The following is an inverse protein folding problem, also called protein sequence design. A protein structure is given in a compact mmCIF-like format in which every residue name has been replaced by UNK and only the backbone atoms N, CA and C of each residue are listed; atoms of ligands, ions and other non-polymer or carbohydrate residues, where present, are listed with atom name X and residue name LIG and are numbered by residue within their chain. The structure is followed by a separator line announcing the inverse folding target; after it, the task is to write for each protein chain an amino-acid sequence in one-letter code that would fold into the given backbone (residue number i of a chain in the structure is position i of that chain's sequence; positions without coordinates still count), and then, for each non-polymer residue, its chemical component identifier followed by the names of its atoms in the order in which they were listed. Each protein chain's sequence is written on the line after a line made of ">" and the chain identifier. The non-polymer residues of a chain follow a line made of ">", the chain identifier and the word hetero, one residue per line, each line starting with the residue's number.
data_IF_546718300910
#
_entry.id   IF_546718300910
#
_cell.length_a   1.000
_cell.length_b   1.000
_cell.length_c   1.000
_cell.angle_alpha   90.00
_cell.angle_beta   90.00
_cell.angle_gamma   90.00
#
_symmetry.space_group_name_H-M   'P 1'
#
loop_
_entity.id
_entity.type
_entity.pdbx_description
1 polymer ?
#
# COMPACT_ATOMS: atom_id res chain seq x y z
N UNK A 1 -2.39 11.33 3.09
CA UNK A 1 -1.24 12.52 3.47
C UNK A 1 -0.22 12.13 4.41
N UNK A 2 1.13 12.11 5.11
CA UNK A 2 2.17 12.02 5.86
C UNK A 2 1.88 13.16 6.41
N UNK A 3 1.76 12.85 7.99
CA UNK A 3 1.96 14.19 9.04
C UNK A 3 3.10 14.44 8.14
N UNK A 4 3.06 16.19 8.82
CA UNK A 4 4.10 17.11 8.58
C UNK A 4 5.66 16.83 9.29
N UNK A 5 6.39 16.85 8.03
CA UNK A 5 7.87 15.94 8.54
C UNK A 5 8.21 14.51 8.49
N UNK A 6 7.09 13.65 7.84
CA UNK A 6 7.60 12.40 7.71
C UNK A 6 7.62 12.35 6.31
N UNK A 7 9.11 11.42 6.07
CA UNK A 7 9.04 10.55 4.70
C UNK A 7 8.03 9.96 4.47
N UNK A 8 7.97 9.90 2.82
CA UNK A 8 6.68 8.57 2.32
C UNK A 8 6.76 7.46 3.01
N UNK A 9 8.42 6.65 3.74
CA UNK A 9 8.45 5.81 3.91
C UNK A 9 8.27 5.15 5.60
N UNK A 10 8.48 6.78 6.62
CA UNK A 10 7.97 6.69 7.68
C UNK A 10 6.73 6.58 7.35
N UNK A 11 5.62 7.41 6.54
CA UNK A 11 4.26 7.54 7.03
C UNK A 11 3.79 5.61 6.28
N UNK A 12 4.56 5.08 5.87
CA UNK A 12 4.18 3.93 5.13
C UNK A 12 4.36 3.11 6.47
N UNK A 13 5.21 2.91 6.86
CA UNK A 13 5.39 2.19 8.24
C UNK A 13 4.28 2.45 9.33
N UNK A 14 3.94 3.92 9.84
CA UNK A 14 3.40 4.09 10.89
C UNK A 14 1.63 3.75 10.35
N UNK A 15 1.57 3.56 9.11
CA UNK A 15 -0.37 3.39 8.67
C UNK A 15 -0.12 1.86 8.68
N UNK A 16 1.07 1.47 8.40
CA UNK A 16 1.05 -0.15 8.52
C UNK A 16 0.78 -0.38 9.75
N UNK A 17 1.55 0.08 11.00
CA UNK A 17 1.28 -0.34 12.15
C UNK A 17 -0.44 -0.19 12.53
N UNK A 18 -0.73 0.93 12.31
CA UNK A 18 -2.03 1.60 12.69
C UNK A 18 -3.33 0.69 12.23
N UNK A 19 -3.46 0.58 11.06
CA UNK A 19 -4.10 -0.12 10.67
C UNK A 19 -4.28 -1.90 10.09
N UNK A 20 -2.65 -2.48 10.37
CA UNK A 20 -2.63 -3.68 10.30
C UNK A 20 -1.94 -4.48 11.66
N UNK A 21 -1.45 -3.85 12.54
CA UNK A 21 -0.66 -4.10 13.76
C UNK A 21 0.54 -5.03 13.48
N UNK A 22 1.26 -4.71 12.02
CA UNK A 22 2.53 -5.26 11.43
C UNK A 22 3.46 -4.46 12.19
N UNK A 23 4.61 -4.99 13.23
CA UNK A 23 5.51 -4.25 13.06
C UNK A 23 7.20 -5.14 13.31
N UNK A 24 7.16 -5.61 12.55
CA UNK A 24 8.40 -7.05 12.30
C UNK A 24 8.66 -6.84 11.05
N UNK A 25 8.92 -5.55 10.66
CA UNK A 25 9.32 -5.18 9.25
C UNK A 25 10.85 -5.74 8.89
N UNK A 26 10.97 -6.14 8.13
CA UNK A 26 12.47 -6.46 7.22
C UNK A 26 13.16 -5.77 6.45
N UNK A 27 12.60 -4.80 5.77
CA UNK A 27 12.65 -4.18 5.05
C UNK A 27 11.63 -2.77 4.26
N UNK A 28 11.84 -1.64 3.89
CA UNK A 28 11.00 -0.73 3.34
C UNK A 28 11.58 -0.20 1.94
N UNK A 29 11.03 0.05 1.20
CA UNK A 29 11.33 0.38 -0.16
C UNK A 29 10.21 1.55 -1.25
N UNK A 30 10.64 2.83 -0.84
CA UNK A 30 9.91 3.28 -2.32
C UNK A 30 9.76 2.90 -3.25
N UNK A 31 8.88 3.22 -4.30
CA UNK A 31 8.47 1.80 -5.43
C UNK A 31 8.19 3.36 -6.12
N UNK A 32 7.69 4.45 -5.88
CA UNK A 32 7.26 5.60 -6.56
C UNK A 32 6.25 6.43 -6.23
N UNK A 33 5.58 7.52 -7.07
CA UNK A 33 4.74 8.53 -6.41
C UNK A 33 3.88 8.07 -7.59
N UNK A 34 2.54 8.81 -6.99
CA UNK A 34 1.52 9.33 -8.28
C UNK A 34 0.68 10.15 -7.82
N UNK A 35 -0.18 11.11 -9.05
CA UNK A 35 -1.13 11.73 -8.45
C UNK A 35 -2.41 11.04 -8.50
N UNK A 36 -3.60 10.54 -7.45
CA UNK A 36 -4.89 10.34 -7.69
C UNK A 36 -5.62 10.94 -8.22
N UNK A 37 -5.75 12.14 -8.31
CA UNK A 37 -6.55 12.71 -9.35
C UNK A 37 -5.75 13.89 -9.67
N UNK A 38 -5.33 14.76 -10.56
CA UNK A 38 -4.22 16.14 -10.98
C UNK A 38 -5.52 17.21 -11.45
N UNK A 39 -6.73 16.75 -11.41
CA UNK A 39 -7.61 17.80 -11.48
C UNK A 39 -8.40 18.93 -10.10
N UNK A 40 -8.24 17.71 -8.72
CA UNK A 40 -9.53 18.14 -7.51
C UNK A 40 -8.08 18.10 -6.74
N UNK A 41 -7.29 17.19 -6.99
CA UNK A 41 -6.23 16.66 -5.62
C UNK A 41 -4.76 16.96 -5.99
N UNK A 42 -4.31 17.40 -5.29
CA UNK A 42 -2.69 18.32 -5.43
C UNK A 42 -2.01 17.79 -5.29
N UNK A 43 -2.23 16.31 -4.32
CA UNK A 43 -1.61 15.33 -3.39
C UNK A 43 -0.89 14.41 -4.11
N UNK A 44 0.40 13.97 -3.51
CA UNK A 44 0.97 13.02 -4.08
C UNK A 44 0.53 11.88 -3.20
N UNK A 45 0.82 10.35 -3.68
CA UNK A 45 0.79 9.13 -3.14
C UNK A 45 1.96 8.66 -2.93
N UNK A 46 2.82 8.51 -2.24
CA UNK A 46 3.86 7.17 -2.01
C UNK A 46 3.37 5.58 -2.18
N UNK A 47 3.74 5.08 -3.29
CA UNK A 47 3.97 3.71 -3.03
C UNK A 47 5.16 3.01 -2.26
N UNK A 48 5.00 2.17 -1.36
CA UNK A 48 6.25 1.63 -0.63
C UNK A 48 5.93 -0.04 -0.76
N UNK A 49 7.41 -0.72 -1.13
CA UNK A 49 6.80 -1.90 -0.59
C UNK A 49 8.21 -2.62 0.49
N UNK A 50 6.84 -2.95 1.30
CA UNK A 50 7.42 -3.69 3.01
C UNK A 50 7.40 -5.17 2.89
N UNK A 51 8.69 -5.93 3.33
CA UNK A 51 8.85 -6.75 3.60
C UNK A 51 8.74 -6.85 5.26
N UNK A 52 8.10 -7.84 5.20
CA UNK A 52 7.48 -8.63 6.73
C UNK A 52 8.24 -9.79 7.33
N UNK A 53 8.12 -10.04 8.60
CA UNK A 53 8.87 -11.66 8.85
C UNK A 53 7.68 -12.91 9.10
N UNK A 54 6.55 -12.12 9.47
CA UNK A 54 5.46 -13.07 9.76
C UNK A 54 4.35 -12.51 9.18
N UNK A 55 3.00 -13.15 9.38
CA UNK A 55 1.94 -12.59 8.58
C UNK A 55 0.87 -12.65 9.76
N UNK A 56 0.96 -11.92 10.39
CA UNK A 56 0.12 -11.89 11.74
C UNK A 56 -0.42 -10.59 11.18
N UNK A 57 -2.14 -10.59 11.74
CA UNK A 57 -2.71 -9.22 11.37
C UNK A 57 -2.97 -8.80 12.93
N UNK A 58 -3.19 -7.56 13.79
CA UNK A 58 -4.25 -7.22 14.07
C UNK A 58 -4.79 -5.93 13.15
N UNK A 59 -6.58 -6.10 13.00
CA UNK A 59 -6.47 -4.89 12.35
C UNK A 59 -7.16 -3.74 12.95
N UNK A 60 -6.97 -2.41 12.71
CA UNK A 60 -6.97 -1.17 13.65
C UNK A 60 -8.74 -0.72 13.37
N UNK A 61 -8.86 0.43 13.87
CA UNK A 61 -9.99 0.68 13.85
C UNK A 61 -10.89 0.97 12.62
N UNK A 62 -9.79 1.31 11.99
CA UNK A 62 -9.63 2.04 10.41
C UNK A 62 -10.11 1.22 9.46
N UNK A 63 -9.71 -0.05 9.65
CA UNK A 63 -10.05 -1.43 8.81
C UNK A 63 -11.30 -1.86 9.09
N UNK A 64 -12.50 -2.20 8.65
CA UNK A 64 -13.16 -3.27 8.90
C UNK A 64 -12.89 -5.26 9.07
N UNK A 65 -11.70 -5.57 8.07
CA UNK A 65 -10.72 -6.74 8.18
C UNK A 65 -9.49 -6.46 7.01
N UNK A 66 -8.59 -7.40 7.21
CA UNK A 66 -7.23 -7.53 6.21
C UNK A 66 -6.92 -9.29 6.57
N UNK A 67 -6.53 -9.58 5.43
CA UNK A 67 -5.81 -10.92 5.44
C UNK A 67 -5.05 -10.91 4.10
N UNK A 68 -3.99 -11.56 4.46
CA UNK A 68 -2.57 -12.14 3.51
C UNK A 68 -3.57 -12.59 2.26
N UNK A 69 -2.80 -12.19 1.36
CA UNK A 69 -3.49 -12.57 -0.36
C UNK A 69 -2.77 -13.16 -1.07
N UNK A 70 -2.61 -14.21 -1.65
CA UNK A 70 -1.23 -14.28 -2.72
C UNK A 70 -1.58 -13.30 -3.79
N UNK A 71 0.10 -12.99 -4.10
CA UNK A 71 -0.13 -12.04 -5.63
C UNK A 71 -0.66 -12.46 -6.35
N UNK A 72 -0.68 -13.82 -6.94
CA UNK A 72 -1.73 -14.07 -8.29
C UNK A 72 -3.18 -14.28 -8.20
N UNK A 73 -3.87 -14.06 -6.52
CA UNK A 73 -5.06 -13.65 -6.58
C UNK A 73 -5.01 -12.23 -7.29
N UNK A 74 -4.49 -11.02 -6.91
CA UNK A 74 -4.43 -9.42 -6.92
C UNK A 74 -4.19 -9.44 -7.95
N UNK A 75 -3.51 -9.98 -9.21
CA UNK A 75 -3.34 -10.27 -10.23
C UNK A 75 -4.89 -10.29 -11.10
N UNK A 76 -5.53 -11.66 -10.81
CA UNK A 76 -6.70 -12.41 -10.84
C UNK A 76 -7.96 -11.54 -10.86
N UNK A 77 -7.93 -10.54 -9.35
CA UNK A 77 -8.97 -10.20 -9.34
C UNK A 77 -9.10 -8.40 -10.06
N UNK A 78 -8.05 -8.01 -10.40
CA UNK A 78 -7.54 -6.51 -11.09
C UNK A 78 -7.59 -7.42 -12.76
N UNK A 79 -7.48 -8.43 -13.30
CA UNK A 79 -7.71 -8.64 -14.62
C UNK A 79 -9.17 -9.38 -14.42
N UNK A 80 -10.32 -9.52 -13.32
CA UNK A 80 -11.89 -9.59 -13.61
C UNK A 80 -12.26 -8.60 -13.45
N UNK A 81 -11.57 -7.79 -12.99
CA UNK A 81 -12.41 -5.98 -12.90
C UNK A 81 -13.01 -6.21 -12.01
N UNK A 82 -12.93 -6.86 -10.63
CA UNK A 82 -13.26 -6.99 -9.44
C UNK A 82 -12.51 -5.87 -7.96
N UNK A 83 -11.44 -5.21 -8.71
CA UNK A 83 -10.90 -3.81 -8.13
C UNK A 83 -10.98 -2.92 -8.87
N UNK A 84 -11.13 -2.03 -8.61
CA UNK A 84 -11.80 -0.76 -9.01
C UNK A 84 -11.48 0.43 -9.02
N UNK A 85 -10.65 0.32 -7.39
CA UNK A 85 -9.90 1.41 -6.49
C UNK A 85 -8.89 2.55 -7.25
N UNK A 86 -9.08 3.05 -7.64
CA UNK A 86 -7.38 4.12 -8.74
C UNK A 86 -6.54 4.30 -8.00
N UNK A 87 -6.28 4.32 -6.43
CA UNK A 87 -5.54 4.29 -6.02
C UNK A 87 -4.42 3.12 -6.20
N UNK A 88 -5.31 1.76 -5.65
CA UNK A 88 -4.99 0.32 -5.80
C UNK A 88 -4.58 -0.14 -6.88
N UNK A 89 -5.40 0.48 -8.06
CA UNK A 89 -4.77 0.13 -9.17
C UNK A 89 -3.42 0.68 -9.78
N UNK A 90 -3.24 2.27 -9.52
CA UNK A 90 -1.98 2.69 -9.47
C UNK A 90 -1.05 2.30 -8.95
N UNK A 91 -1.04 1.64 -7.64
CA UNK A 91 -0.07 1.43 -7.14
C UNK A 91 0.40 -0.08 -7.05
N UNK A 92 -0.77 -0.97 -7.91
CA UNK A 92 -0.36 -2.24 -7.90
C UNK A 92 0.56 -2.03 -9.76
N UNK A 93 0.10 -1.44 -10.61
CA UNK A 93 1.01 -0.84 -11.78
C UNK A 93 2.08 -0.30 -11.76
N UNK A 94 2.44 0.36 -10.79
CA UNK A 94 3.88 0.66 -10.54
C UNK A 94 4.77 -0.45 -9.88
N UNK A 95 4.19 -1.07 -8.87
CA UNK A 95 4.76 -1.92 -7.79
C UNK A 95 5.13 -3.17 -9.71
N UNK A 96 3.82 -4.01 -9.80
CA UNK A 96 4.17 -5.04 -11.09
C UNK A 96 5.84 -4.40 -11.94
N UNK A 97 5.47 -2.64 -12.41
CA UNK A 97 7.01 -2.69 -13.15
C UNK A 97 7.60 -2.57 -12.37
N UNK A 98 8.27 -2.32 -11.15
CA UNK A 98 9.12 -2.22 -10.52
C UNK A 98 10.24 -3.60 -10.20
N UNK A 99 9.22 -4.77 -10.24
CA UNK A 99 9.76 -6.00 -9.95
C UNK A 99 10.15 -7.15 -11.18
N UNK A 100 10.77 -6.18 -11.96
CA UNK A 100 11.64 -6.68 -13.05
C UNK A 100 12.97 -6.89 -12.96
#
# INVERSE_FOLDING_TARGET
>A
MGEPGETIIQTALRELHEETGVDDVVSAREVGVFHADTGLLSNLIGVVEIIVAEDRLVVGPELQSARWTPVAVLDAAVAAGQIRDGITLAAWALWTSARR
#
